data_IF_308244858630
#
_entry.id   IF_308244858630
#
_cell.length_a   1.000
_cell.length_b   1.000
_cell.length_c   1.000
_cell.angle_alpha   90.00
_cell.angle_beta   90.00
_cell.angle_gamma   90.00
#
_symmetry.space_group_name_H-M   'P 1'
#
loop_
_entity.id
_entity.type
_entity.pdbx_description
1 polymer ?
#
# COMPACT_ATOMS: atom_id res chain seq x y z
N UNK A 1 -15.72 -2.50 -1.06
CA UNK A 1 -16.01 -4.13 -0.59
C UNK A 1 -16.41 -4.34 0.48
N UNK A 2 -17.61 -5.56 0.57
CA UNK A 2 -18.26 -5.83 1.88
C UNK A 2 -17.35 -6.27 2.89
N UNK A 3 -17.60 -6.34 4.46
CA UNK A 3 -17.18 -6.60 5.28
C UNK A 3 -16.73 -8.05 5.10
N UNK A 4 -17.14 -8.70 4.22
CA UNK A 4 -16.86 -10.54 4.08
C UNK A 4 -15.52 -10.26 3.17
N UNK A 5 -15.40 -9.26 2.23
CA UNK A 5 -14.56 -9.69 1.64
C UNK A 5 -13.32 -8.94 2.40
N UNK A 6 -13.35 -7.86 2.76
CA UNK A 6 -12.34 -7.07 3.80
C UNK A 6 -11.71 -8.08 4.64
N UNK A 7 -12.38 -9.05 5.41
CA UNK A 7 -11.91 -9.97 6.18
C UNK A 7 -11.19 -11.10 5.85
N UNK A 8 -11.27 -11.78 4.43
CA UNK A 8 -10.96 -13.00 3.82
C UNK A 8 -9.66 -11.96 3.30
N UNK A 9 -9.50 -10.91 2.92
CA UNK A 9 -8.03 -10.34 2.63
C UNK A 9 -7.63 -10.50 3.56
N UNK A 10 -7.54 -9.65 5.13
CA UNK A 10 -7.09 -9.73 6.03
C UNK A 10 -6.48 -11.00 6.57
N UNK A 11 -7.31 -12.15 6.62
CA UNK A 11 -6.88 -13.50 6.68
C UNK A 11 -5.86 -14.24 5.72
N UNK A 12 -6.31 -13.89 4.20
CA UNK A 12 -5.29 -14.30 3.49
C UNK A 12 -3.85 -13.13 3.76
N UNK A 13 -3.90 -12.14 4.08
CA UNK A 13 -2.46 -11.63 4.34
C UNK A 13 -1.87 -12.07 5.97
N UNK A 14 -2.44 -12.94 7.15
CA UNK A 14 -1.77 -13.20 7.95
C UNK A 14 -2.21 -12.58 8.95
N UNK A 15 -3.56 -11.74 8.84
CA UNK A 15 -3.92 -10.11 9.44
C UNK A 15 -3.15 -8.65 9.46
N UNK A 16 -1.88 -8.61 8.70
CA UNK A 16 -1.20 -7.58 8.62
C UNK A 16 -1.08 -7.40 7.46
N UNK A 17 -0.35 -5.53 7.30
CA UNK A 17 0.01 -4.66 6.05
C UNK A 17 0.36 -5.74 5.00
N UNK A 18 0.29 -6.22 3.77
CA UNK A 18 0.45 -7.06 3.02
C UNK A 18 1.76 -6.81 2.44
N UNK A 19 2.63 -5.68 2.47
CA UNK A 19 4.18 -5.02 1.94
C UNK A 19 4.54 -5.08 3.52
N UNK A 20 4.41 -4.22 4.67
CA UNK A 20 4.88 -4.07 5.52
C UNK A 20 5.11 -4.89 6.81
N UNK A 21 3.83 -5.65 6.86
CA UNK A 21 3.75 -6.70 8.02
C UNK A 21 3.10 -5.77 8.95
N UNK A 22 2.37 -4.69 8.99
CA UNK A 22 2.31 -3.76 10.14
C UNK A 22 1.11 -4.19 11.03
N UNK A 23 0.75 -4.81 12.11
CA UNK A 23 -0.61 -4.66 12.69
C UNK A 23 -1.51 -3.61 12.45
N UNK A 24 -2.91 -3.89 12.00
CA UNK A 24 -3.89 -3.02 12.02
C UNK A 24 -4.30 -2.16 13.65
N UNK A 25 -3.98 -2.79 14.89
CA UNK A 25 -3.85 -1.90 15.93
C UNK A 25 -2.93 -1.03 16.05
N UNK A 26 -1.66 -0.87 14.99
CA UNK A 26 -0.96 0.27 15.02
C UNK A 26 -1.23 1.45 14.25
N UNK A 27 -2.17 1.31 13.43
CA UNK A 27 -2.92 2.17 12.23
C UNK A 27 -3.60 3.13 13.25
N UNK A 28 -3.89 4.57 12.45
CA UNK A 28 -4.87 5.55 13.40
C UNK A 28 -6.31 4.87 13.51
N UNK A 29 -6.51 4.31 13.13
CA UNK A 29 -7.57 3.82 13.21
C UNK A 29 -7.96 2.52 13.56
N UNK A 30 -6.99 1.94 13.69
CA UNK A 30 -7.00 0.31 13.74
C UNK A 30 -7.57 -0.39 13.18
N UNK A 31 -6.98 0.18 11.86
CA UNK A 31 -7.75 -0.93 10.56
C UNK A 31 -6.75 -0.56 9.20
N UNK A 32 -6.49 -1.69 8.52
CA UNK A 32 -6.12 -1.74 7.01
C UNK A 32 -6.83 -0.94 5.92
N UNK A 33 -6.28 0.07 5.37
CA UNK A 33 -6.74 0.70 4.07
C UNK A 33 -6.91 -0.08 2.92
N UNK A 34 -8.12 -0.18 1.88
CA UNK A 34 -8.57 -1.22 1.07
C UNK A 34 -7.50 -0.43 -0.19
N UNK A 35 -6.81 -1.15 -0.71
CA UNK A 35 -6.14 -0.78 -1.61
C UNK A 35 -5.80 -0.96 -3.01
N UNK A 36 -6.50 -0.30 -4.24
CA UNK A 36 -7.10 -0.26 -5.44
C UNK A 36 -6.13 -0.02 -6.46
N UNK A 37 -6.30 -0.85 -7.56
CA UNK A 37 -5.45 -0.96 -8.50
C UNK A 37 -6.11 1.03 -9.53
N UNK A 38 -5.38 1.50 -9.70
CA UNK A 38 -5.79 2.97 -10.24
C UNK A 38 -6.57 2.56 -11.93
N UNK A 39 -5.65 1.80 -12.35
CA UNK A 39 -7.08 1.52 -13.92
C UNK A 39 -7.95 1.03 -13.92
N UNK A 40 -8.00 0.20 -12.70
CA UNK A 40 -9.27 -1.13 -13.14
C UNK A 40 -10.14 -0.79 -12.26
N UNK A 41 -9.62 -0.42 -10.88
CA UNK A 41 -10.48 -0.18 -9.37
C UNK A 41 -10.88 -1.60 -8.85
N UNK A 42 -9.87 -2.45 -9.76
CA UNK A 42 -10.06 -3.80 -8.64
C UNK A 42 -9.14 -3.70 -7.37
N UNK A 43 -9.97 -3.92 -6.65
CA UNK A 43 -9.07 -4.68 -5.48
C UNK A 43 -7.81 -5.48 -5.42
N UNK A 44 -6.65 -4.89 -4.36
CA UNK A 44 -5.31 -5.49 -4.68
C UNK A 44 -5.38 -6.17 -3.50
N UNK A 45 -5.61 -5.49 -2.18
CA UNK A 45 -5.22 -5.97 -0.89
C UNK A 45 -5.58 -5.17 0.43
N UNK A 46 -5.17 -5.57 1.40
CA UNK A 46 -4.89 -4.59 2.66
C UNK A 46 -3.83 -4.10 3.09
N UNK A 47 -3.70 -2.41 3.14
CA UNK A 47 -2.31 -1.68 2.67
C UNK A 47 -2.27 -1.03 4.50
N UNK A 48 -1.24 -1.02 5.75
CA UNK A 48 -1.00 0.51 5.87
C UNK A 48 -1.13 1.70 5.06
N UNK A 49 -1.71 3.06 6.09
CA UNK A 49 -1.91 4.13 5.26
C UNK A 49 -0.08 4.58 4.59
N UNK A 50 0.51 4.52 5.60
CA UNK A 50 2.00 4.53 4.86
C UNK A 50 2.65 3.79 3.45
N UNK A 51 2.17 2.10 3.62
CA UNK A 51 2.66 2.05 2.08
C UNK A 51 1.76 2.47 1.23
N UNK A 52 -0.04 2.11 1.37
CA UNK A 52 -0.94 2.46 1.09
C UNK A 52 -0.50 4.06 -0.32
N UNK A 53 0.19 5.01 1.18
CA UNK A 53 0.33 6.31 0.31
C UNK A 53 1.55 6.02 -0.44
N UNK A 54 2.48 5.11 -0.03
CA UNK A 54 3.93 5.42 -1.18
C UNK A 54 3.35 4.64 -2.33
N UNK A 55 2.61 4.05 -2.32
CA UNK A 55 2.42 3.29 -3.80
C UNK A 55 1.24 4.11 -5.07
N UNK A 56 1.21 5.34 -4.12
CA UNK A 56 1.26 6.10 -5.78
C UNK A 56 1.97 7.06 -6.12
N UNK A 57 3.52 6.92 -5.59
CA UNK A 57 4.39 7.16 -6.26
C UNK A 57 4.86 5.71 -7.48
N UNK A 58 4.81 4.51 -6.54
CA UNK A 58 5.19 3.84 -7.66
C UNK A 58 3.97 2.93 -8.07
N UNK A 59 3.14 3.18 -8.24
CA UNK A 59 2.02 2.76 -9.10
C UNK A 59 2.08 4.40 -10.42
N UNK A 60 2.98 5.09 -10.72
CA UNK A 60 2.65 6.17 -11.59
C UNK A 60 4.13 5.89 -11.96
N UNK A 61 4.11 5.52 -13.63
CA UNK A 61 5.21 5.44 -13.89
C UNK A 61 6.54 6.46 -14.31
N UNK A 62 5.83 7.21 -14.37
CA UNK A 62 6.68 8.77 -14.64
C UNK A 62 7.21 9.34 -13.39
N UNK A 63 6.24 9.10 -11.98
CA UNK A 63 6.99 9.72 -11.07
C UNK A 63 7.79 8.49 -10.30
N UNK A 64 7.65 7.43 -10.53
CA UNK A 64 8.43 6.61 -10.21
C UNK A 64 10.27 6.43 -10.81
N UNK A 65 9.93 6.76 -12.03
CA UNK A 65 11.19 6.86 -12.58
C UNK A 65 12.01 8.28 -12.10
N UNK A 66 11.24 9.04 -11.38
CA UNK A 66 11.79 10.52 -11.19
C UNK A 66 12.19 10.14 -10.02
N UNK A 67 11.36 9.34 -8.89
CA UNK A 67 11.91 9.19 -7.62
C UNK A 67 12.98 8.70 -7.63
N UNK A 68 13.50 7.22 -8.52
CA UNK A 68 14.48 6.61 -8.91
C UNK A 68 15.73 7.72 -8.98
N UNK A 69 15.35 8.03 -10.26
CA UNK A 69 16.56 9.20 -10.59
C UNK A 69 16.82 9.92 -9.52
N UNK A 70 15.87 10.76 -8.48
CA UNK A 70 15.97 11.50 -7.61
C UNK A 70 17.16 10.50 -6.32
N UNK A 71 16.85 9.70 -5.74
CA UNK A 71 17.56 8.65 -4.81
C UNK A 71 19.33 8.28 -5.69
N UNK A 72 19.44 7.93 -6.47
CA UNK A 72 20.86 8.27 -7.49
C UNK A 72 21.02 9.35 -6.84
N UNK A 73 20.94 10.50 -7.72
CA UNK A 73 21.38 11.84 -7.21
C UNK A 73 21.77 12.32 -5.50
N UNK A 74 20.70 11.92 -4.96
CA UNK A 74 20.72 11.67 -3.34
C UNK A 74 22.21 10.82 -2.64
N UNK A 75 22.33 9.75 -3.64
CA UNK A 75 23.50 9.07 -3.25
C UNK A 75 24.89 9.29 -3.60
N UNK A 76 24.88 10.61 -4.01
CA UNK A 76 25.91 10.79 -4.84
C UNK A 76 26.46 12.51 -4.13
N UNK A 77 25.55 13.21 -3.70
CA UNK A 77 25.16 14.20 -2.76
C UNK A 77 26.08 14.27 -1.19
#
# INVERSE_FOLDING_TARGET
>A
IGVEEYEALLVAQGGVCAICGVQPKEEPYGCLQVDHDHETGEVRGLLCRSCNTALNIIDDPIKRKRALAYLRLGVHA
#
